data_IF_962161544821
#
_entry.id   IF_962161544821
#
_cell.length_a   1.000
_cell.length_b   1.000
_cell.length_c   1.000
_cell.angle_alpha   90.00
_cell.angle_beta   90.00
_cell.angle_gamma   90.00
#
_symmetry.space_group_name_H-M   'P 1'
#
loop_
_entity.id
_entity.type
_entity.pdbx_description
1 polymer ?
#
# COMPACT_ATOMS: atom_id res chain seq x y z
N UNK A 1 -18.59 -12.09 -39.96
CA UNK A 1 -17.50 -13.53 -39.93
C UNK A 1 -18.39 -14.42 -39.59
N UNK A 2 -18.27 -15.68 -40.29
CA UNK A 2 -18.74 -16.65 -40.42
C UNK A 2 -18.13 -17.31 -39.48
N UNK A 3 -18.54 -18.35 -37.94
CA UNK A 3 -17.55 -19.02 -37.56
C UNK A 3 -17.47 -20.43 -37.91
N UNK A 4 -16.68 -21.35 -38.22
CA UNK A 4 -16.62 -22.57 -39.30
C UNK A 4 -16.07 -23.29 -38.10
N UNK A 5 -16.25 -24.32 -38.37
CA UNK A 5 -16.59 -26.03 -37.63
C UNK A 5 -15.07 -26.36 -36.91
N UNK A 6 -14.00 -25.93 -37.65
CA UNK A 6 -12.68 -25.67 -37.77
C UNK A 6 -11.71 -24.51 -36.47
N UNK A 7 -12.61 -23.18 -36.55
CA UNK A 7 -12.17 -22.25 -35.61
C UNK A 7 -12.51 -23.00 -34.41
N UNK A 8 -13.94 -23.61 -34.20
CA UNK A 8 -14.52 -23.89 -32.94
C UNK A 8 -13.12 -24.85 -32.46
N UNK A 9 -13.04 -25.96 -33.15
CA UNK A 9 -12.33 -26.83 -32.47
C UNK A 9 -10.48 -26.10 -32.25
N UNK A 10 -10.27 -25.60 -33.51
CA UNK A 10 -9.11 -24.44 -32.67
C UNK A 10 -8.88 -23.61 -31.56
N UNK A 11 -10.29 -23.42 -30.91
CA UNK A 11 -10.39 -22.72 -30.01
C UNK A 11 -10.62 -23.29 -28.59
N UNK A 12 -11.45 -24.74 -29.14
CA UNK A 12 -11.01 -25.40 -27.71
C UNK A 12 -9.51 -26.21 -27.68
N UNK A 13 -9.26 -26.42 -28.48
CA UNK A 13 -7.37 -26.58 -28.29
C UNK A 13 -6.73 -25.44 -27.88
N UNK A 14 -6.67 -24.16 -28.43
CA UNK A 14 -6.48 -23.25 -27.34
C UNK A 14 -6.62 -23.14 -25.87
N UNK A 15 -7.92 -22.99 -25.72
CA UNK A 15 -8.09 -23.17 -24.32
C UNK A 15 -7.65 -24.44 -23.54
N UNK A 16 -7.55 -25.43 -24.10
CA UNK A 16 -6.71 -26.63 -23.33
C UNK A 16 -5.27 -26.49 -23.12
N UNK A 17 -4.80 -25.95 -24.70
CA UNK A 17 -3.52 -25.45 -23.79
C UNK A 17 -2.95 -24.34 -22.78
N UNK A 18 -4.13 -23.45 -23.16
CA UNK A 18 -3.97 -22.43 -21.56
C UNK A 18 -4.36 -22.89 -21.03
N UNK A 19 -5.33 -23.92 -20.76
CA UNK A 19 -5.44 -24.41 -18.97
C UNK A 19 -4.16 -24.92 -18.54
N UNK A 20 -3.74 -25.85 -19.39
CA UNK A 20 -2.48 -26.77 -19.14
C UNK A 20 -1.42 -25.80 -18.38
N UNK A 21 -0.83 -24.35 -19.14
CA UNK A 21 -0.04 -23.71 -19.02
C UNK A 21 -0.38 -22.83 -17.84
N UNK A 22 -1.58 -22.35 -17.39
CA UNK A 22 -2.51 -22.01 -16.24
C UNK A 22 -1.96 -23.05 -15.04
N UNK A 23 -2.49 -23.91 -14.94
CA UNK A 23 -2.41 -25.22 -13.99
C UNK A 23 -1.00 -24.91 -13.37
N UNK A 24 0.21 -25.29 -14.62
CA UNK A 24 2.01 -25.05 -14.25
C UNK A 24 1.84 -24.00 -13.39
N UNK A 25 1.72 -22.62 -13.63
CA UNK A 25 1.89 -21.64 -12.87
C UNK A 25 1.20 -20.84 -11.88
N UNK A 26 -0.17 -21.83 -11.89
CA UNK A 26 -0.98 -21.67 -10.54
C UNK A 26 -0.15 -22.82 -9.87
N UNK A 27 0.52 -23.56 -10.30
CA UNK A 27 0.92 -24.78 -9.00
C UNK A 27 2.34 -23.94 -8.34
N UNK A 28 3.27 -23.06 -9.08
CA UNK A 28 4.30 -22.38 -8.64
C UNK A 28 3.83 -21.74 -7.72
N UNK A 29 2.58 -21.13 -8.09
CA UNK A 29 2.22 -19.54 -6.84
C UNK A 29 1.84 -20.68 -5.60
N UNK A 30 0.91 -22.21 -6.17
CA UNK A 30 0.46 -22.48 -4.61
C UNK A 30 1.64 -23.00 -3.96
N UNK A 31 2.45 -23.41 -4.36
CA UNK A 31 4.38 -23.37 -3.87
C UNK A 31 4.93 -22.62 -2.69
N UNK A 32 4.41 -21.37 -3.61
CA UNK A 32 4.87 -20.17 -2.72
C UNK A 32 4.07 -20.16 -1.69
N UNK A 33 2.83 -20.11 -1.93
CA UNK A 33 1.95 -20.15 -0.53
C UNK A 33 2.09 -21.03 0.26
N UNK A 34 2.73 -22.63 -0.33
CA UNK A 34 2.87 -23.14 1.18
C UNK A 34 3.92 -22.91 2.02
N UNK A 35 5.16 -22.86 1.46
CA UNK A 35 6.41 -21.91 1.73
C UNK A 35 5.94 -21.14 2.72
N UNK A 36 5.63 -20.22 2.37
CA UNK A 36 5.17 -18.75 3.36
C UNK A 36 3.84 -18.99 4.43
N UNK A 37 3.19 -20.32 4.25
CA UNK A 37 2.29 -20.44 5.29
C UNK A 37 2.86 -21.97 5.73
N UNK A 38 4.17 -22.21 5.68
CA UNK A 38 4.87 -23.30 6.59
C UNK A 38 5.90 -22.09 7.56
N UNK A 39 6.60 -21.26 6.73
CA UNK A 39 6.99 -20.09 7.20
C UNK A 39 6.54 -19.45 8.71
N UNK A 40 5.11 -19.27 8.57
CA UNK A 40 4.10 -18.76 9.90
C UNK A 40 3.74 -19.71 10.46
N UNK A 41 3.42 -20.68 10.06
CA UNK A 41 2.68 -21.93 11.07
C UNK A 41 3.95 -22.29 12.22
N UNK A 42 5.47 -22.41 11.55
CA UNK A 42 6.23 -22.77 12.42
C UNK A 42 7.00 -21.51 13.31
N UNK A 43 6.48 -20.16 13.24
CA UNK A 43 6.99 -19.13 13.52
C UNK A 43 6.62 -19.26 14.54
N UNK A 44 7.56 -18.45 15.98
CA UNK A 44 7.30 -18.94 17.20
C UNK A 44 6.05 -17.53 17.84
N UNK A 45 5.43 -17.69 18.91
CA UNK A 45 4.07 -16.83 18.96
C UNK A 45 4.37 -16.07 20.23
N UNK A 46 4.87 -14.81 20.33
CA UNK A 46 5.64 -14.32 21.53
C UNK A 46 4.79 -13.04 21.82
N UNK A 47 4.82 -13.15 23.11
CA UNK A 47 3.11 -11.66 23.44
C UNK A 47 4.08 -11.36 25.10
N UNK A 48 5.29 -11.47 25.41
CA UNK A 48 5.75 -11.60 26.38
C UNK A 48 7.01 -10.68 25.99
N UNK A 49 7.40 -9.52 26.94
CA UNK A 49 9.10 -8.61 26.55
C UNK A 49 9.85 -9.40 26.87
N UNK A 50 10.04 -10.28 28.03
CA UNK A 50 11.23 -11.19 28.46
C UNK A 50 11.58 -12.07 27.34
N UNK A 51 10.80 -12.80 26.96
CA UNK A 51 10.54 -14.31 25.66
C UNK A 51 10.97 -13.18 24.05
N UNK A 52 11.00 -11.86 24.02
CA UNK A 52 11.22 -11.11 22.82
C UNK A 52 12.76 -10.99 23.00
N UNK A 53 12.93 -10.35 24.01
CA UNK A 53 14.69 -9.83 24.02
C UNK A 53 15.15 -11.70 24.25
N UNK A 54 14.84 -12.66 24.94
CA UNK A 54 15.57 -14.00 24.96
C UNK A 54 15.60 -14.65 23.61
N UNK A 55 14.37 -13.96 22.64
CA UNK A 55 14.06 -14.86 21.58
C UNK A 55 15.38 -14.33 20.19
N UNK A 56 15.30 -12.95 20.32
CA UNK A 56 16.65 -12.27 20.00
C UNK A 56 18.23 -12.94 20.12
N UNK A 57 18.18 -13.15 21.35
CA UNK A 57 19.50 -13.55 22.05
C UNK A 57 19.75 -14.67 22.10
N UNK A 58 18.73 -15.81 21.28
CA UNK A 58 18.82 -17.27 20.88
C UNK A 58 18.84 -17.53 19.89
N UNK A 59 18.95 -16.65 19.16
CA UNK A 59 18.60 -16.48 17.12
C UNK A 59 17.45 -16.98 17.39
N UNK A 60 16.03 -17.56 17.74
CA UNK A 60 15.22 -18.26 17.52
C UNK A 60 14.06 -18.49 16.29
N UNK A 61 14.66 -17.21 14.60
CA UNK A 61 14.43 -17.09 13.41
C UNK A 61 12.93 -16.35 13.73
N UNK A 62 12.20 -16.78 12.48
CA UNK A 62 10.75 -15.87 12.13
C UNK A 62 9.81 -15.74 14.01
N UNK A 63 9.58 -14.94 14.17
CA UNK A 63 8.47 -14.90 15.53
C UNK A 63 7.52 -14.10 14.84
N UNK A 64 5.94 -13.94 15.48
CA UNK A 64 5.29 -13.26 15.72
C UNK A 64 5.18 -12.73 16.86
N UNK A 65 5.46 -11.45 17.20
CA UNK A 65 5.62 -10.35 18.66
C UNK A 65 4.60 -9.43 18.40
N UNK A 66 3.80 -9.79 19.49
CA UNK A 66 2.52 -9.02 20.01
C UNK A 66 3.05 -8.06 21.14
N UNK A 67 3.13 -6.75 21.17
CA UNK A 67 3.70 -5.65 21.98
C UNK A 67 2.84 -4.39 21.99
N UNK A 68 3.74 -3.34 22.63
CA UNK A 68 3.86 -1.99 22.42
C UNK A 68 4.98 -1.25 22.23
N UNK A 69 4.60 -0.71 20.94
CA UNK A 69 5.70 0.27 20.24
C UNK A 69 5.32 1.84 21.17
N UNK A 70 6.43 2.13 21.23
CA UNK A 70 6.60 3.59 22.18
C UNK A 70 7.14 4.74 21.69
N UNK A 71 7.41 5.90 21.91
CA UNK A 71 8.33 6.75 21.45
C UNK A 71 9.57 6.47 23.28
N UNK A 72 11.11 6.42 22.96
CA UNK A 72 11.93 6.51 23.63
C UNK A 72 11.76 8.50 23.94
N UNK A 73 12.41 9.46 22.75
CA UNK A 73 12.14 10.49 22.55
C UNK A 73 10.83 10.87 21.69
N UNK A 74 10.31 12.39 22.04
CA UNK A 74 9.51 12.88 21.21
C UNK A 74 10.02 14.15 20.59
N UNK A 75 8.87 14.17 19.53
CA UNK A 75 9.01 15.57 18.77
C UNK A 75 7.40 16.61 18.73
N UNK A 76 7.95 17.65 17.92
CA UNK A 76 6.77 18.25 18.05
C UNK A 76 7.00 19.94 17.30
N UNK A 77 6.36 20.66 16.71
CA UNK A 77 6.01 21.79 16.48
C UNK A 77 5.71 22.55 17.44
N UNK A 78 5.85 23.73 17.65
CA UNK A 78 5.74 25.08 18.71
C UNK A 78 4.27 25.31 18.66
N UNK A 79 3.69 25.26 17.27
CA UNK A 79 2.48 25.90 16.81
C UNK A 79 1.32 25.27 17.13
N UNK A 80 1.65 23.28 17.30
CA UNK A 80 0.82 22.50 17.32
C UNK A 80 0.65 22.00 18.97
N UNK A 81 1.84 21.73 19.49
CA UNK A 81 2.30 21.50 20.70
C UNK A 81 1.91 19.74 20.65
N UNK A 82 1.66 19.05 22.13
CA UNK A 82 2.06 17.74 22.66
C UNK A 82 3.50 17.16 21.99
N UNK A 83 2.88 15.96 21.79
CA UNK A 83 3.98 14.79 21.94
C UNK A 83 3.87 13.56 20.64
N UNK A 84 4.73 13.50 19.83
CA UNK A 84 4.48 12.92 18.76
C UNK A 84 6.06 11.76 18.49
N UNK A 85 5.77 10.59 17.99
CA UNK A 85 6.71 10.15 17.28
C UNK A 85 7.46 10.61 16.17
N UNK A 86 6.66 11.31 15.31
CA UNK A 86 6.69 11.20 14.35
C UNK A 86 5.83 12.80 13.99
N UNK A 87 6.24 13.76 12.76
CA UNK A 87 4.84 14.95 12.75
C UNK A 87 5.60 14.99 11.11
N UNK A 88 4.19 15.39 10.34
CA UNK A 88 4.35 16.34 9.32
C UNK A 88 4.10 17.01 8.79
N UNK A 89 4.68 18.38 8.40
CA UNK A 89 3.98 19.60 8.28
C UNK A 89 4.03 19.99 6.96
N UNK A 90 2.69 19.97 6.44
CA UNK A 90 2.86 20.50 4.61
C UNK A 90 1.99 22.06 4.76
N UNK A 91 2.78 22.97 3.36
CA UNK A 91 2.73 23.89 3.33
C UNK A 91 1.47 23.37 2.12
N UNK A 92 0.22 24.13 1.67
CA UNK A 92 -0.66 24.41 1.10
C UNK A 92 -0.91 25.88 0.80
N UNK A 93 -0.72 25.61 -0.36
CA UNK A 93 -1.30 27.20 -1.59
C UNK A 93 -2.41 26.70 -2.09
N UNK A 94 -3.33 27.60 -1.95
CA UNK A 94 -5.01 27.75 -2.80
C UNK A 94 -4.50 28.40 -4.17
N UNK A 95 -4.18 27.62 -5.18
CA UNK A 95 -4.13 27.98 -6.75
C UNK A 95 -5.22 27.93 -7.24
N UNK A 96 -5.14 28.83 -8.47
CA UNK A 96 -6.16 29.01 -8.95
C UNK A 96 -5.95 28.58 -10.76
N UNK A 97 -6.63 27.37 -10.96
CA UNK A 97 -6.97 26.79 -12.50
C UNK A 97 -8.09 27.38 -13.21
N UNK A 98 -7.30 27.40 -14.43
CA UNK A 98 -8.08 27.81 -15.68
C UNK A 98 -8.12 26.14 -16.53
N UNK A 99 -9.72 25.69 -17.01
CA UNK A 99 -10.00 24.71 -17.64
C UNK A 99 -10.60 25.20 -18.84
N UNK A 100 -10.63 24.85 -20.15
CA UNK A 100 -11.75 25.05 -20.99
C UNK A 100 -12.43 24.05 -21.31
N UNK A 101 -14.02 23.95 -20.96
CA UNK A 101 -14.79 22.77 -21.35
C UNK A 101 -15.79 23.16 -22.33
N UNK A 102 -15.61 22.30 -23.33
CA UNK A 102 -16.77 22.14 -24.35
C UNK A 102 -18.44 21.84 -24.40
N UNK A 103 -19.30 22.77 -24.35
CA UNK A 103 -20.61 22.21 -23.93
C UNK A 103 -21.53 21.84 -24.92
N UNK A 104 -22.42 20.73 -25.43
CA UNK A 104 -23.22 21.15 -26.18
C UNK A 104 -24.37 21.32 -25.81
N UNK A 105 -24.92 21.98 -26.59
CA UNK A 105 -27.02 22.03 -26.10
C UNK A 105 -27.70 21.68 -26.59
N UNK A 106 -29.20 21.82 -26.16
CA UNK A 106 -30.07 20.59 -26.45
C UNK A 106 -30.55 20.85 -28.13
N UNK A 107 -29.52 21.49 -28.94
CA UNK A 107 -29.76 21.33 -30.59
C UNK A 107 -28.12 20.77 -31.09
N UNK A 108 -27.25 20.44 -30.26
CA UNK A 108 -26.48 19.64 -30.88
C UNK A 108 -25.01 20.60 -31.60
N UNK A 109 -25.33 22.02 -30.47
CA UNK A 109 -24.28 23.15 -30.86
C UNK A 109 -23.29 23.07 -29.79
N UNK A 110 -21.88 23.28 -29.69
CA UNK A 110 -20.77 23.20 -29.25
C UNK A 110 -20.78 23.95 -28.54
N UNK A 111 -20.10 24.82 -27.30
CA UNK A 111 -19.84 26.11 -27.08
C UNK A 111 -18.51 25.68 -25.94
N UNK A 112 -18.08 26.49 -26.12
CA UNK A 112 -16.74 26.18 -25.59
C UNK A 112 -16.96 27.63 -24.13
N UNK A 113 -15.99 27.52 -22.58
CA UNK A 113 -16.55 28.53 -21.58
C UNK A 113 -15.35 28.10 -20.82
N UNK A 114 -14.33 28.91 -20.15
CA UNK A 114 -13.77 28.88 -19.17
C UNK A 114 -14.17 28.62 -18.06
N UNK A 115 -14.22 27.24 -17.13
CA UNK A 115 -13.75 26.94 -15.67
C UNK A 115 -12.43 27.37 -15.34
N UNK A 116 -13.30 28.82 -14.08
CA UNK A 116 -11.86 28.64 -13.29
C UNK A 116 -12.17 28.16 -11.64
N UNK A 117 -11.36 27.36 -11.58
CA UNK A 117 -11.72 26.20 -10.36
C UNK A 117 -10.17 27.10 -9.12
N UNK A 118 -10.52 26.45 -8.22
CA UNK A 118 -9.14 26.47 -7.25
C UNK A 118 -8.91 25.64 -6.15
N UNK A 119 -7.56 25.63 -6.10
CA UNK A 119 -6.82 23.62 -5.63
C UNK A 119 -6.44 24.13 -4.48
N UNK A 120 -6.35 23.28 -3.42
CA UNK A 120 -4.92 22.95 -2.23
C UNK A 120 -3.93 22.31 -2.77
N UNK A 121 -2.59 22.83 -3.19
CA UNK A 121 -1.69 22.16 -3.47
C UNK A 121 -0.48 22.48 -2.65
N UNK A 122 0.10 21.42 -2.73
CA UNK A 122 1.43 21.19 -2.17
C UNK A 122 2.57 22.01 -2.75
N UNK A 123 2.84 22.93 -2.03
CA UNK A 123 4.40 23.14 -1.53
C UNK A 123 4.69 22.71 -1.06
N UNK A 124 5.15 22.60 0.01
CA UNK A 124 6.46 22.11 0.84
C UNK A 124 6.33 20.84 1.65
N UNK A 125 6.79 19.93 2.04
CA UNK A 125 6.84 19.16 2.96
C UNK A 125 8.37 18.74 3.68
N UNK A 126 7.82 19.17 5.02
CA UNK A 126 8.55 19.22 6.53
C UNK A 126 8.44 18.40 7.22
N UNK A 127 9.34 17.16 7.91
CA UNK A 127 8.68 16.60 9.14
C UNK A 127 10.33 16.59 10.02
N UNK A 128 9.31 16.04 11.29
CA UNK A 128 10.27 16.09 12.71
C UNK A 128 10.09 14.46 12.92
N UNK A 129 11.28 13.62 13.64
CA UNK A 129 10.86 12.53 13.90
C UNK A 129 11.94 12.31 15.03
N UNK A 130 11.66 11.24 15.94
CA UNK A 130 11.78 10.63 17.28
C UNK A 130 13.29 9.93 16.99
N UNK A 131 14.79 9.88 17.29
CA UNK A 131 16.05 8.97 17.16
C UNK A 131 15.73 7.54 17.34
N UNK A 132 14.90 7.41 18.32
CA UNK A 132 14.79 6.26 18.86
C UNK A 132 13.23 5.92 19.38
N UNK A 133 12.84 4.47 19.34
CA UNK A 133 11.22 3.16 19.47
C UNK A 133 11.54 2.77 20.34
N UNK A 134 10.83 2.36 21.16
CA UNK A 134 10.71 1.02 21.92
C UNK A 134 9.79 0.03 21.75
N UNK A 135 10.25 -1.01 21.46
CA UNK A 135 9.46 -2.33 20.70
C UNK A 135 9.15 -2.91 21.46
N UNK A 136 8.30 -3.63 22.36
CA UNK A 136 7.97 -4.68 23.70
C UNK A 136 9.50 -4.91 24.16
N UNK A 137 9.18 -3.49 24.87
CA UNK A 137 10.74 -3.33 26.24
C UNK A 137 12.11 -3.07 25.43
N UNK A 138 12.17 -3.34 24.05
CA UNK A 138 13.40 -3.11 23.78
C UNK A 138 13.80 -2.05 22.51
N UNK A 139 14.87 -0.98 22.61
CA UNK A 139 14.98 0.09 22.12
C UNK A 139 15.71 -0.32 20.76
N UNK A 140 15.15 0.48 19.76
CA UNK A 140 15.38 0.56 18.37
C UNK A 140 15.96 1.43 17.72
N UNK A 141 16.79 2.03 16.73
CA UNK A 141 16.19 3.31 15.96
C UNK A 141 15.00 3.66 14.93
N UNK A 142 14.71 4.85 14.92
CA UNK A 142 13.30 5.46 14.93
C UNK A 142 12.98 4.12 13.21
N UNK A 143 13.73 4.22 12.09
CA UNK A 143 13.77 3.68 10.99
C UNK A 143 13.81 1.84 10.95
N UNK A 144 13.63 1.17 12.34
CA UNK A 144 14.52 0.17 12.35
C UNK A 144 12.08 -0.89 12.05
N UNK A 145 11.52 -0.09 12.59
CA UNK A 145 9.57 -0.49 12.45
C UNK A 145 9.11 0.24 11.88
N UNK A 146 8.53 0.03 10.92
CA UNK A 146 7.63 0.58 10.15
C UNK A 146 6.71 1.58 10.71
N UNK A 147 5.99 2.89 11.45
CA UNK A 147 5.39 3.31 12.01
C UNK A 147 3.56 3.21 11.74
N UNK A 148 2.71 2.92 12.07
CA UNK A 148 1.56 3.39 11.58
C UNK A 148 1.83 5.04 10.85
N UNK A 149 0.22 4.83 10.27
CA UNK A 149 0.19 6.27 9.21
C UNK A 149 -0.17 7.07 10.06
N UNK A 150 0.15 8.26 9.93
CA UNK A 150 -0.32 9.62 10.58
C UNK A 150 -1.28 10.03 10.56
N UNK A 151 -1.45 10.40 11.20
CA UNK A 151 -3.42 10.90 11.45
C UNK A 151 -2.98 12.87 11.36
N UNK A 152 -4.36 13.15 10.75
CA UNK A 152 -4.22 14.31 10.98
C UNK A 152 -4.54 14.76 12.45
N UNK A 153 -3.52 16.24 12.44
CA UNK A 153 -3.77 16.36 14.40
C UNK A 153 -4.37 18.31 13.56
N UNK A 154 -3.98 18.79 12.97
CA UNK A 154 -4.41 20.72 13.36
C UNK A 154 -4.05 21.13 11.52
N UNK A 155 -4.72 22.05 10.89
CA UNK A 155 -4.47 22.95 9.83
C UNK A 155 -4.88 24.13 11.31
N UNK A 156 -3.32 25.34 10.28
CA UNK A 156 -2.98 26.48 10.69
C UNK A 156 -3.06 27.62 9.42
N UNK A 157 -4.11 28.13 9.65
CA UNK A 157 -3.95 29.77 8.40
C UNK A 157 -2.48 30.30 8.36
N UNK A 158 -1.81 30.46 7.12
CA UNK A 158 -0.59 31.41 6.70
C UNK A 158 -1.06 32.35 6.74
N UNK A 159 0.04 33.31 6.65
CA UNK A 159 -0.19 34.59 5.57
C UNK A 159 -0.49 34.26 4.34
N UNK A 160 -1.20 35.39 3.39
CA UNK A 160 -0.97 35.23 2.12
C UNK A 160 0.19 35.42 1.03
N UNK A 161 0.41 34.68 0.95
CA UNK A 161 1.84 34.79 -0.29
C UNK A 161 1.79 35.07 -1.81
N UNK A 162 2.11 35.77 -2.91
CA UNK A 162 2.39 35.89 -4.02
C UNK A 162 2.75 34.18 -4.43
N UNK A 163 1.71 34.63 -5.38
CA UNK A 163 1.72 33.01 -6.65
C UNK A 163 2.56 33.23 -7.67
N UNK A 164 3.15 33.16 -8.50
CA UNK A 164 4.13 33.13 -9.58
C UNK A 164 3.25 32.60 -11.02
N UNK A 165 2.41 31.27 -10.25
CA UNK A 165 1.62 30.34 -11.62
C UNK A 165 0.56 31.44 -11.82
N UNK A 166 -0.29 31.66 -10.73
CA UNK A 166 -1.64 32.34 -10.78
C UNK A 166 -1.82 34.35 -11.20
N UNK A 167 -0.05 34.38 -10.78
CA UNK A 167 -0.33 35.87 -10.50
C UNK A 167 -1.13 37.13 -9.27
N UNK A 168 -1.46 35.75 -8.45
CA UNK A 168 -2.11 37.13 -7.33
C UNK A 168 -1.67 36.81 -6.12
N UNK A 169 -1.84 36.85 -4.96
CA UNK A 169 -2.05 36.76 -3.75
C UNK A 169 -2.77 35.60 -3.23
N UNK A 170 -2.33 34.63 -3.61
CA UNK A 170 -3.51 32.91 -2.33
C UNK A 170 -2.87 32.79 -1.22
N UNK A 171 -4.00 32.45 -0.74
CA UNK A 171 -4.27 31.13 0.46
C UNK A 171 -3.07 30.99 1.35
N UNK A 172 -2.26 30.92 2.00
CA UNK A 172 -1.42 29.84 2.86
C UNK A 172 -1.83 28.89 3.71
N UNK A 173 -1.71 27.79 3.65
CA UNK A 173 -2.75 26.58 5.55
C UNK A 173 -1.46 25.84 5.16
N UNK A 174 -1.33 25.49 7.07
CA UNK A 174 -0.72 24.31 7.25
C UNK A 174 -0.76 23.22 7.49
N UNK A 175 -0.57 22.20 6.86
CA UNK A 175 -1.53 21.21 7.57
C UNK A 175 -0.71 20.09 8.43
N UNK A 176 -0.79 19.01 9.49
CA UNK A 176 -0.01 18.83 10.20
C UNK A 176 -0.58 17.27 10.43
N UNK A 177 0.36 16.27 10.59
CA UNK A 177 0.08 14.92 10.36
C UNK A 177 0.58 14.43 11.63
N UNK A 178 0.41 13.57 12.14
CA UNK A 178 1.66 12.97 12.95
C UNK A 178 0.88 11.39 12.83
N UNK A 179 1.93 11.20 14.69
CA UNK A 179 2.13 9.69 14.91
C UNK A 179 2.20 9.75 16.28
N UNK A 180 1.59 9.43 16.92
CA UNK A 180 1.06 9.43 18.39
C UNK A 180 2.67 8.31 19.39
N UNK A 181 2.67 9.14 20.62
CA UNK A 181 3.78 8.38 21.17
C UNK A 181 3.50 6.84 21.45
N UNK A 182 2.17 6.29 21.31
CA UNK A 182 2.06 4.31 21.98
C UNK A 182 1.27 4.20 21.22
N UNK A 183 1.55 2.93 20.63
CA UNK A 183 0.41 1.82 19.82
C UNK A 183 0.44 0.87 20.50
N UNK A 184 -0.10 0.18 20.23
CA UNK A 184 -0.47 -1.83 20.41
C UNK A 184 -0.01 -2.59 19.22
N UNK A 185 0.30 -4.02 18.98
CA UNK A 185 0.13 -4.36 17.44
C UNK A 185 1.33 -4.97 17.72
N UNK A 186 1.35 -6.10 16.66
CA UNK A 186 1.62 -7.28 16.46
C UNK A 186 3.00 -6.74 15.61
N UNK A 187 3.98 -7.65 15.66
CA UNK A 187 5.30 -7.58 14.00
C UNK A 187 5.42 -9.35 13.75
N UNK A 188 5.81 -9.55 12.43
CA UNK A 188 6.65 -10.55 12.08
C UNK A 188 8.11 -9.99 11.54
N UNK A 189 8.67 -10.93 12.63
CA UNK A 189 10.26 -10.05 11.93
C UNK A 189 11.21 -12.11 12.16
N UNK A 190 12.04 -11.91 11.99
CA UNK A 190 13.04 -12.54 12.18
C UNK A 190 13.75 -12.07 13.09
N UNK A 191 14.19 -12.70 14.16
CA UNK A 191 14.93 -12.65 15.27
C UNK A 191 16.29 -13.03 15.52
N UNK A 192 16.75 -13.43 14.41
CA UNK A 192 18.76 -14.11 14.29
C UNK A 192 18.93 -12.34 14.60
N UNK A 193 20.62 -12.52 14.74
CA UNK A 193 21.29 -11.77 14.91
C UNK A 193 21.72 -10.70 16.85
N UNK A 194 20.51 -10.90 17.27
CA UNK A 194 20.32 -10.20 18.38
C UNK A 194 19.49 -8.96 18.22
N UNK A 195 18.29 -8.91 16.83
CA UNK A 195 17.81 -7.43 16.40
C UNK A 195 16.96 -8.37 15.74
N UNK A 196 16.08 -7.21 15.31
CA UNK A 196 14.87 -7.35 14.38
C UNK A 196 15.49 -7.00 12.48
N UNK A 197 14.93 -6.94 11.65
CA UNK A 197 15.02 -6.76 10.12
C UNK A 197 14.73 -5.06 10.29
N UNK A 198 15.83 -4.25 9.46
CA UNK A 198 15.48 -3.18 9.09
C UNK A 198 13.69 -2.81 8.60
N UNK A 199 13.31 -1.67 9.00
CA UNK A 199 11.62 -1.80 8.27
C UNK A 199 10.73 -2.53 8.31
N UNK A 200 11.02 -3.17 9.55
CA UNK A 200 10.04 -4.37 9.87
C UNK A 200 9.02 -3.55 9.97
N UNK A 201 7.42 -4.34 9.45
CA UNK A 201 5.46 -3.39 9.65
C UNK A 201 5.37 -3.87 10.80
N UNK A 202 4.56 -2.97 11.16
CA UNK A 202 4.19 -2.91 12.49
C UNK A 202 2.75 -2.70 12.20
N UNK A 203 2.07 -4.27 11.92
CA UNK A 203 0.68 -4.11 12.60
C UNK A 203 -0.32 -3.24 13.47
N UNK A 204 -0.78 -2.98 13.28
CA UNK A 204 -1.64 -1.86 14.57
C UNK A 204 -2.59 -2.58 14.91
N UNK A 205 -2.96 -2.31 16.71
CA UNK A 205 -4.14 -2.70 16.96
C UNK A 205 -4.50 -4.33 16.25
N UNK A 206 -3.59 -4.84 15.52
CA UNK A 206 -3.37 -6.30 14.86
C UNK A 206 -3.03 -7.32 16.41
N UNK A 207 -4.04 -8.67 16.51
CA UNK A 207 -3.25 -10.02 17.42
C UNK A 207 -2.77 -10.64 16.57
N UNK A 208 -1.28 -11.72 16.79
CA UNK A 208 -1.35 -12.88 16.16
C UNK A 208 -2.13 -13.30 15.47
N UNK A 209 -3.37 -13.74 16.07
CA UNK A 209 -3.94 -14.91 15.29
C UNK A 209 -4.81 -13.74 13.91
N UNK A 210 -4.88 -12.44 14.11
CA UNK A 210 -5.31 -11.70 13.29
C UNK A 210 -4.35 -11.08 12.12
N UNK A 211 -3.23 -11.02 12.12
CA UNK A 211 -1.95 -11.00 11.26
C UNK A 211 -1.62 -12.95 10.19
N UNK A 212 -1.63 -13.89 10.95
CA UNK A 212 -2.13 -15.16 10.23
C UNK A 212 -2.93 -15.44 9.53
N UNK A 213 -4.44 -15.29 9.99
CA UNK A 213 -5.48 -15.09 8.91
C UNK A 213 -5.34 -13.82 7.80
N UNK A 214 -4.73 -12.91 8.17
CA UNK A 214 -4.78 -12.03 7.35
C UNK A 214 -3.55 -12.54 6.46
N UNK A 215 -2.61 -13.36 6.07
CA UNK A 215 -2.02 -13.83 5.74
C UNK A 215 -2.10 -14.38 4.62
N UNK A 216 -2.85 -15.94 5.13
CA UNK A 216 -3.54 -17.37 4.80
C UNK A 216 -4.74 -16.34 3.78
N UNK A 217 -5.40 -14.63 4.05
CA UNK A 217 -6.54 -14.57 3.07
C UNK A 217 -5.59 -14.02 2.13
N UNK A 218 -4.79 -13.54 1.93
CA UNK A 218 -3.94 -12.50 1.12
C UNK A 218 -3.46 -13.40 0.07
N UNK A 219 -3.07 -14.73 0.54
CA UNK A 219 -2.77 -16.04 -0.48
C UNK A 219 -3.85 -16.42 -1.06
N UNK A 220 -4.98 -16.49 -0.76
CA UNK A 220 -5.94 -17.13 -1.38
C UNK A 220 -7.06 -15.83 -2.19
N UNK A 221 -6.57 -14.80 -1.82
CA UNK A 221 -7.10 -13.43 -2.85
C UNK A 221 -6.11 -13.39 -4.16
N UNK A 222 -4.76 -13.74 -3.90
CA UNK A 222 -3.66 -13.63 -4.80
C UNK A 222 -3.55 -14.99 -5.82
N UNK A 223 -4.41 -16.39 -5.68
CA UNK A 223 -4.79 -17.27 -6.28
C UNK A 223 -5.81 -16.82 -7.44
N UNK A 224 -6.67 -16.49 -6.27
CA UNK A 224 -8.65 -15.79 -7.39
C UNK A 224 -8.13 -14.77 -8.40
N UNK A 225 -7.25 -13.64 -7.89
CA UNK A 225 -6.47 -12.57 -8.97
C UNK A 225 -6.08 -13.45 -10.38
N UNK A 226 -5.37 -14.15 -10.05
CA UNK A 226 -4.52 -14.76 -11.19
C UNK A 226 -5.58 -15.83 -11.79
N UNK A 227 -5.99 -16.38 -11.14
CA UNK A 227 -7.04 -17.08 -12.46
C UNK A 227 -8.22 -16.22 -13.01
N UNK A 228 -8.80 -15.23 -12.49
CA UNK A 228 -9.36 -13.99 -12.98
C UNK A 228 -8.36 -13.37 -14.30
N UNK A 229 -7.59 -13.26 -14.06
CA UNK A 229 -6.18 -12.53 -15.16
C UNK A 229 -6.12 -13.79 -16.08
N UNK A 230 -6.14 -14.97 -16.24
CA UNK A 230 -5.99 -15.91 -16.71
C UNK A 230 -7.05 -16.24 -17.66
N UNK A 231 -8.18 -16.63 -17.24
CA UNK A 231 -9.27 -16.25 -17.78
C UNK A 231 -9.49 -15.20 -18.86
N UNK A 232 -8.92 -14.01 -18.61
CA UNK A 232 -9.16 -12.96 -19.32
C UNK A 232 -8.39 -12.47 -20.17
N UNK A 233 -7.27 -13.09 -20.29
CA UNK A 233 -6.01 -13.56 -21.02
C UNK A 233 -6.45 -14.71 -22.17
N UNK A 234 -6.32 -15.79 -21.99
CA UNK A 234 -7.10 -16.75 -22.52
C UNK A 234 -8.25 -16.25 -22.99
N UNK A 235 -9.88 -15.17 -23.50
CA UNK A 235 -10.72 -15.03 -23.67
C UNK A 235 -9.92 -13.83 -25.16
N UNK A 236 -9.01 -13.50 -24.73
CA UNK A 236 -8.26 -12.00 -25.67
C UNK A 236 -7.84 -13.22 -26.79
N UNK A 237 -7.15 -13.79 -26.33
CA UNK A 237 -6.38 -14.94 -27.29
C UNK A 237 -7.08 -15.62 -28.47
N UNK A 238 -8.41 -16.32 -27.76
CA UNK A 238 -9.57 -16.48 -28.50
C UNK A 238 -10.39 -15.99 -29.50
N UNK A 239 -10.83 -14.30 -29.11
CA UNK A 239 -11.29 -13.83 -29.88
C UNK A 239 -9.97 -12.99 -30.67
N UNK A 240 -8.76 -12.73 -30.33
CA UNK A 240 -7.76 -12.41 -31.24
C UNK A 240 -7.81 -13.44 -32.63
N UNK A 241 -7.81 -14.74 -32.25
CA UNK A 241 -7.76 -16.22 -33.09
C UNK A 241 -8.60 -15.90 -33.83
N UNK A 242 -10.07 -15.36 -33.75
CA UNK A 242 -11.23 -15.48 -34.41
C UNK A 242 -11.22 -13.81 -35.52
N UNK A 243 -10.30 -13.12 -34.86
CA UNK A 243 -11.00 -11.65 -35.44
C UNK A 243 -9.36 -11.51 -36.72
N UNK A 244 -8.32 -11.87 -36.27
CA UNK A 244 -7.10 -12.09 -37.07
C UNK A 244 -7.43 -12.91 -38.87
N UNK A 245 -8.06 -12.20 -39.87
CA UNK A 245 -8.07 -13.40 -41.18
C UNK A 245 -7.19 -14.31 -41.16
N UNK A 246 -7.69 -15.62 -40.47
CA UNK A 246 -6.16 -16.44 -40.14
C UNK A 246 -6.75 -17.35 -41.92
N UNK A 247 -5.89 -17.03 -43.05
CA UNK A 247 -5.36 -17.57 -43.73
C UNK A 247 -4.45 -19.25 -44.10
N UNK A 248 -4.23 -19.70 -43.14
CA UNK A 248 -3.53 -19.87 -42.63
C UNK A 248 -4.23 -21.47 -42.53
N UNK A 249 -5.10 -21.83 -42.53
CA UNK A 249 -6.33 -22.99 -42.47
C UNK A 249 -7.25 -23.20 -43.84
N UNK A 250 -6.79 -22.45 -44.91
CA UNK A 250 -6.76 -22.52 -46.00
C UNK A 250 -5.76 -23.78 -46.61
#
# INVERSE_FOLDING_TARGET
MEITKREVLASISIIAVMLLIGFLISGEISNSIMDDNEKYNKAVKIKDEDLFRYGMDTNIGNAFVYGKLESVDTVTYPEIGGEYIFVKKIEERRERHEEEITEKDSKGKEHTRIRVYYEWETENVESLHAKEIKFCGSTFSYNKIDLPSSKYIKTIPGDKVYSWESGERVKVRFVYYGVKTKYKGTIFADLRDGTIPNKTHFYKDSSIDDIVKMFETNATVAMVIFWIAWIILTGGIVYGFYYLDNEWLE
#
